data_IF_012622436197
#
_entry.id   IF_012622436197
#
_cell.length_a   1.000
_cell.length_b   1.000
_cell.length_c   1.000
_cell.angle_alpha   90.00
_cell.angle_beta   90.00
_cell.angle_gamma   90.00
#
_symmetry.space_group_name_H-M   'P 1'
#
loop_
_entity.id
_entity.type
_entity.pdbx_description
1 polymer ?
#
# COMPACT_ATOMS: atom_id res chain seq x y z
N UNK A 1 7.38 11.70 7.04
CA UNK A 1 6.54 10.82 5.73
C UNK A 1 5.37 11.46 5.55
N UNK A 2 5.12 11.70 4.76
CA UNK A 2 4.29 12.78 3.86
C UNK A 2 3.09 11.76 3.19
N UNK A 3 1.60 11.79 3.50
CA UNK A 3 0.66 11.36 2.56
C UNK A 3 0.41 11.64 2.24
N UNK A 4 1.31 11.41 0.69
CA UNK A 4 1.32 11.59 -0.93
C UNK A 4 1.68 10.25 -1.37
N UNK A 5 1.49 9.05 -0.68
CA UNK A 5 1.40 7.94 -1.47
C UNK A 5 0.01 7.25 -1.03
N UNK A 6 -1.23 7.87 -0.73
CA UNK A 6 -2.47 7.28 -1.38
C UNK A 6 -2.57 7.54 -2.58
N UNK A 7 -2.36 8.40 -3.61
CA UNK A 7 -2.39 8.93 -4.68
C UNK A 7 -2.00 7.60 -6.00
N UNK A 8 -0.76 6.99 -5.05
CA UNK A 8 -0.36 5.45 -5.70
C UNK A 8 -1.35 4.51 -5.32
N UNK A 9 -2.38 4.51 -4.93
CA UNK A 9 -3.06 3.48 -4.34
C UNK A 9 -4.10 3.07 -5.47
N UNK A 10 -3.21 1.51 -6.10
CA UNK A 10 -4.00 1.11 -7.86
C UNK A 10 -5.09 0.78 -7.07
N UNK A 11 -6.33 1.15 -6.12
CA UNK A 11 -7.32 0.15 -5.93
C UNK A 11 -8.28 1.62 -5.88
N UNK A 12 -7.77 2.91 -6.39
CA UNK A 12 -9.11 3.25 -7.05
C UNK A 12 -9.97 2.59 -7.58
N UNK A 13 -11.53 2.67 -7.07
CA UNK A 13 -12.48 1.47 -7.99
C UNK A 13 -12.63 1.90 -9.07
N UNK A 14 -12.24 1.22 -10.26
CA UNK A 14 -12.57 1.34 -11.81
C UNK A 14 -13.91 2.35 -12.15
N UNK A 15 -14.79 1.81 -11.44
CA UNK A 15 -16.02 2.38 -11.25
C UNK A 15 -16.12 4.18 -11.29
N UNK A 16 -15.48 4.46 -10.50
CA UNK A 16 -15.07 6.08 -9.52
C UNK A 16 -13.89 6.61 -10.72
N UNK A 17 -13.75 6.09 -11.99
CA UNK A 17 -12.81 6.63 -12.90
C UNK A 17 -11.98 7.21 -12.17
N UNK A 18 -10.62 7.05 -12.74
CA UNK A 18 -9.31 7.90 -12.21
C UNK A 18 -8.79 7.99 -13.42
N UNK A 19 -8.71 9.41 -13.43
CA UNK A 19 -8.06 10.38 -14.38
C UNK A 19 -6.57 10.04 -13.68
N UNK A 20 -5.57 10.52 -14.38
CA UNK A 20 -4.30 11.27 -13.96
C UNK A 20 -3.93 12.32 -12.67
N UNK A 21 -5.14 12.96 -12.24
CA UNK A 21 -5.53 14.33 -11.81
C UNK A 21 -6.70 14.22 -11.00
N UNK A 22 -7.12 12.92 -10.68
CA UNK A 22 -8.19 12.74 -9.82
C UNK A 22 -7.81 12.87 -8.02
N UNK A 23 -8.37 13.73 -7.44
CA UNK A 23 -8.46 14.18 -6.12
C UNK A 23 -9.78 12.73 -5.84
N UNK A 24 -9.38 11.51 -5.41
CA UNK A 24 -10.42 10.77 -4.45
C UNK A 24 -11.57 11.43 -3.36
N UNK A 25 -12.64 11.38 -3.78
CA UNK A 25 -13.58 11.75 -2.30
C UNK A 25 -13.96 10.35 -2.01
N UNK A 26 -13.92 10.11 -0.59
CA UNK A 26 -14.40 8.77 -0.22
C UNK A 26 -15.90 9.37 0.69
N UNK A 27 -16.80 8.64 0.24
CA UNK A 27 -18.17 8.20 0.62
C UNK A 27 -18.50 8.06 1.89
N UNK A 28 -17.59 7.40 2.65
CA UNK A 28 -17.49 6.97 3.87
C UNK A 28 -16.05 6.73 4.82
N UNK A 29 -16.16 6.83 5.95
CA UNK A 29 -14.58 6.31 6.91
C UNK A 29 -14.35 4.70 6.71
N UNK A 30 -15.35 3.78 6.25
CA UNK A 30 -15.27 2.17 6.18
C UNK A 30 -14.51 2.39 4.65
N UNK A 31 -14.90 2.74 3.81
CA UNK A 31 -14.47 2.94 2.50
C UNK A 31 -12.50 3.48 2.55
N UNK A 32 -12.31 4.10 3.36
CA UNK A 32 -10.98 4.69 3.90
C UNK A 32 -10.02 3.38 4.65
N UNK A 33 -10.52 3.31 5.43
CA UNK A 33 -10.37 1.52 6.50
C UNK A 33 -9.71 0.68 5.18
N UNK A 34 -10.48 0.11 4.70
CA UNK A 34 -10.91 -1.06 3.60
C UNK A 34 -9.74 -0.88 2.48
N UNK A 35 -9.88 0.27 1.86
CA UNK A 35 -8.72 0.60 0.84
C UNK A 35 -7.24 1.12 1.73
N UNK A 36 -7.49 1.39 3.04
CA UNK A 36 -6.12 1.64 3.52
C UNK A 36 -5.60 0.23 3.81
N UNK A 37 -6.48 -0.77 4.30
CA UNK A 37 -6.17 -2.28 4.83
C UNK A 37 -5.45 -2.64 3.87
N UNK A 38 -6.19 -2.51 2.49
CA UNK A 38 -5.95 -3.25 1.45
C UNK A 38 -4.47 -2.86 0.97
N UNK A 39 -4.23 -1.80 0.38
CA UNK A 39 -2.84 -0.71 0.33
C UNK A 39 -1.74 -1.03 1.49
N UNK A 40 -1.84 -1.23 2.17
CA UNK A 40 -0.86 -1.90 3.66
C UNK A 40 -0.56 -3.50 3.22
N UNK A 41 -1.64 -4.26 3.16
CA UNK A 41 -1.52 -5.77 2.43
C UNK A 41 0.02 -6.02 1.45
N UNK A 42 -0.58 -4.96 -0.04
CA UNK A 42 0.27 -4.98 -0.64
C UNK A 42 1.73 -4.84 -0.69
N UNK A 43 1.58 -3.08 0.10
CA UNK A 43 2.97 -2.52 0.27
C UNK A 43 3.82 -3.49 0.90
N UNK A 44 3.34 -3.75 1.82
CA UNK A 44 3.91 -4.79 2.82
C UNK A 44 4.24 -6.43 2.56
N UNK A 45 3.68 -6.71 1.75
CA UNK A 45 3.55 -8.46 1.19
C UNK A 45 4.66 -8.34 -0.27
N UNK A 46 3.53 -7.18 -1.25
CA UNK A 46 3.89 -7.58 -2.84
C UNK A 46 4.58 -6.18 -2.96
N UNK A 47 4.88 -4.89 -2.88
CA UNK A 47 5.75 -4.43 -3.31
C UNK A 47 7.12 -4.42 -3.01
N UNK A 48 7.91 -4.52 -4.26
CA UNK A 48 9.25 -4.82 -4.05
C UNK A 48 10.14 -2.99 -4.19
N UNK A 49 11.10 -3.31 -3.04
CA UNK A 49 11.60 -2.08 -2.98
C UNK A 49 13.30 -2.21 -3.53
N UNK A 50 13.15 -1.42 -4.16
CA UNK A 50 14.93 -0.94 -4.49
C UNK A 50 16.08 -0.64 -3.59
N UNK A 51 15.40 0.16 -2.46
CA UNK A 51 16.12 0.14 -1.28
C UNK A 51 16.34 -1.34 -0.12
N UNK A 52 15.56 -1.90 -0.62
CA UNK A 52 15.52 -3.29 0.13
C UNK A 52 16.50 -4.63 -0.91
N UNK A 53 16.52 -3.83 -1.43
CA UNK A 53 17.25 -4.99 -2.82
C UNK A 53 16.10 -5.69 -3.39
N UNK A 54 15.38 -4.68 -3.88
CA UNK A 54 14.12 -5.32 -4.85
C UNK A 54 12.87 -6.40 -3.87
N UNK A 55 13.07 -6.63 -3.28
CA UNK A 55 12.07 -7.44 -2.01
C UNK A 55 11.01 -6.61 -1.15
N UNK A 56 9.78 -7.40 -0.55
CA UNK A 56 9.28 -6.62 0.19
C UNK A 56 9.93 -6.46 1.64
N UNK A 57 9.20 -5.18 2.24
CA UNK A 57 9.15 -5.39 3.79
C UNK A 57 8.97 -6.52 4.81
N UNK A 58 8.01 -7.13 4.42
CA UNK A 58 7.63 -8.32 5.12
C UNK A 58 8.84 -9.37 5.10
N UNK A 59 9.22 -9.61 3.64
CA UNK A 59 10.50 -10.07 3.58
C UNK A 59 12.05 -9.68 3.88
N UNK A 60 12.24 -9.09 3.67
CA UNK A 60 13.58 -7.77 4.68
C UNK A 60 13.46 -8.41 5.78
N UNK A 61 12.10 -7.94 6.24
CA UNK A 61 12.51 -8.37 8.01
C UNK A 61 12.62 -9.93 8.10
N UNK A 62 11.99 -10.89 7.47
CA UNK A 62 12.32 -12.04 8.09
C UNK A 62 13.61 -12.28 7.76
N UNK A 63 14.52 -11.84 6.63
CA UNK A 63 15.97 -11.94 6.49
C UNK A 63 16.64 -11.12 7.55
N UNK A 64 16.46 -10.06 8.07
CA UNK A 64 16.84 -9.95 8.69
C UNK A 64 17.22 -10.73 10.26
N UNK A 65 15.94 -10.53 10.55
CA UNK A 65 15.40 -11.02 11.71
C UNK A 65 14.56 -12.56 11.70
N UNK A 66 15.25 -13.54 11.54
CA UNK A 66 13.98 -14.82 10.68
C UNK A 66 13.43 -15.56 12.66
N UNK A 67 14.24 -15.08 13.52
CA UNK A 67 13.82 -15.77 14.57
C UNK A 67 12.69 -14.63 15.42
N UNK A 68 12.97 -13.28 14.59
CA UNK A 68 11.29 -12.87 15.42
C UNK A 68 10.17 -12.83 14.28
N UNK A 69 9.74 -13.57 13.42
CA UNK A 69 8.74 -13.93 12.80
C UNK A 69 8.18 -15.41 13.09
N UNK A 70 7.72 -15.36 14.17
CA UNK A 70 6.95 -16.36 15.12
C UNK A 70 5.60 -15.95 14.82
#
# INVERSE_FOLDING_TARGET
>A
MSIRYIKDCPLLPISKGADSFRRYVFDSLQEVRDMTADWLQRYNHHRPHEALGRIPPVEYRVKLFPNLYF
#
